data_IF_053362831490
#
_entry.id   IF_053362831490
#
_cell.length_a   1.000
_cell.length_b   1.000
_cell.length_c   1.000
_cell.angle_alpha   90.00
_cell.angle_beta   90.00
_cell.angle_gamma   90.00
#
_symmetry.space_group_name_H-M   'P 1'
#
loop_
_entity.id
_entity.type
_entity.pdbx_description
1 polymer ?
#
# COMPACT_ATOMS: atom_id res chain seq x y z
N UNK A 1 -38.54 -13.40 17.52
CA UNK A 1 -37.02 -12.59 16.72
C UNK A 1 -36.95 -13.15 15.41
N UNK A 2 -36.71 -12.63 14.54
CA UNK A 2 -37.22 -13.10 13.02
C UNK A 2 -35.85 -13.64 12.40
N UNK A 3 -36.13 -14.71 11.88
CA UNK A 3 -35.09 -15.83 11.43
C UNK A 3 -34.17 -14.90 10.69
N UNK A 4 -34.44 -14.08 9.87
CA UNK A 4 -34.02 -12.78 9.15
C UNK A 4 -32.89 -11.73 10.31
N UNK A 5 -33.04 -11.76 11.18
CA UNK A 5 -32.27 -11.15 12.66
C UNK A 5 -31.35 -12.12 12.70
N UNK A 6 -31.66 -13.34 12.98
CA UNK A 6 -30.35 -14.50 13.56
C UNK A 6 -29.22 -14.78 12.15
N UNK A 7 -29.80 -14.29 11.35
CA UNK A 7 -28.77 -14.50 10.24
C UNK A 7 -27.64 -13.75 10.31
N UNK A 8 -27.87 -12.47 10.40
CA UNK A 8 -27.42 -11.08 9.90
C UNK A 8 -26.78 -11.48 11.15
N UNK A 9 -26.71 -11.65 12.50
CA UNK A 9 -26.01 -11.84 13.75
C UNK A 9 -25.05 -13.18 13.64
N UNK A 10 -25.11 -14.39 12.88
CA UNK A 10 -24.78 -15.58 12.59
C UNK A 10 -23.20 -14.56 11.68
N UNK A 11 -23.43 -13.98 10.83
CA UNK A 11 -22.53 -13.79 9.34
C UNK A 11 -21.55 -12.45 10.20
N UNK A 12 -21.85 -11.61 11.06
CA UNK A 12 -21.31 -10.88 11.75
C UNK A 12 -19.84 -11.56 12.79
N UNK A 13 -20.52 -11.84 13.37
CA UNK A 13 -19.98 -13.46 14.57
C UNK A 13 -18.48 -13.71 13.73
N UNK A 14 -18.61 -14.40 12.54
CA UNK A 14 -17.66 -15.11 11.65
C UNK A 14 -16.62 -14.22 11.41
N UNK A 15 -16.63 -13.23 11.06
CA UNK A 15 -15.70 -12.28 10.72
C UNK A 15 -14.50 -11.67 11.98
N UNK A 16 -15.23 -11.80 13.48
CA UNK A 16 -14.57 -11.15 14.32
C UNK A 16 -13.19 -12.02 15.04
N UNK A 17 -12.91 -13.02 14.39
CA UNK A 17 -11.85 -13.55 14.55
C UNK A 17 -10.71 -13.18 14.69
N UNK A 18 -10.00 -12.54 16.51
CA UNK A 18 -8.51 -12.22 15.82
C UNK A 18 -7.92 -13.32 16.72
N UNK A 19 -7.33 -14.05 15.20
CA UNK A 19 -6.71 -15.27 15.74
C UNK A 19 -5.67 -15.81 14.84
N UNK A 20 -5.66 -15.42 13.58
CA UNK A 20 -5.25 -15.98 12.30
C UNK A 20 -3.70 -14.88 12.36
N UNK A 21 -2.68 -15.23 13.25
CA UNK A 21 -1.47 -14.66 12.75
C UNK A 21 -0.45 -15.70 12.10
N UNK A 22 -0.80 -15.99 10.41
CA UNK A 22 0.61 -16.70 9.87
C UNK A 22 1.93 -16.50 10.81
N UNK A 23 2.30 -17.35 11.28
CA UNK A 23 3.28 -16.87 11.97
C UNK A 23 4.84 -17.27 10.61
N UNK A 24 5.23 -16.30 9.71
CA UNK A 24 6.55 -16.41 9.04
C UNK A 24 7.28 -17.03 9.44
N UNK A 25 7.72 -17.88 8.99
CA UNK A 25 9.20 -18.96 9.77
C UNK A 25 10.16 -17.43 9.56
N UNK A 26 10.90 -17.07 9.88
CA UNK A 26 11.83 -15.98 9.64
C UNK A 26 13.24 -16.94 9.74
N UNK A 27 13.79 -16.96 8.45
CA UNK A 27 15.12 -17.31 8.10
C UNK A 27 16.68 -16.55 9.09
N UNK A 28 16.94 -17.74 10.19
CA UNK A 28 18.27 -16.49 10.60
C UNK A 28 19.33 -15.82 9.91
N UNK A 29 19.12 -14.56 9.75
CA UNK A 29 20.47 -13.93 9.12
C UNK A 29 21.16 -13.90 10.12
N UNK A 30 22.31 -14.84 10.43
CA UNK A 30 23.74 -14.37 11.23
C UNK A 30 24.05 -13.00 11.04
N UNK A 31 24.55 -12.30 12.00
CA UNK A 31 24.94 -11.33 12.40
C UNK A 31 26.30 -11.61 12.87
N UNK A 32 27.64 -11.37 12.16
CA UNK A 32 28.76 -10.57 12.72
C UNK A 32 28.34 -9.23 12.41
N UNK A 33 29.21 -8.70 13.47
CA UNK A 33 29.39 -7.39 13.52
C UNK A 33 28.89 -6.23 14.40
N UNK A 34 28.76 -6.27 15.78
CA UNK A 34 28.05 -5.69 17.03
C UNK A 34 28.81 -4.02 17.05
N UNK A 35 29.50 -3.44 16.37
CA UNK A 35 30.02 -2.19 16.07
C UNK A 35 29.04 -1.06 15.14
N UNK A 36 28.30 -1.52 14.61
CA UNK A 36 27.51 -0.38 13.31
C UNK A 36 26.09 -0.45 13.96
N UNK A 37 25.75 -0.48 15.22
CA UNK A 37 24.02 -0.34 15.88
C UNK A 37 23.53 1.21 15.56
N UNK A 38 24.42 2.27 15.52
CA UNK A 38 24.45 3.36 14.95
C UNK A 38 23.82 4.10 14.27
N UNK A 39 24.90 3.52 13.40
CA UNK A 39 25.29 4.03 11.78
C UNK A 39 24.23 3.42 10.91
N UNK A 40 23.81 1.98 11.54
CA UNK A 40 22.55 1.31 10.74
C UNK A 40 21.45 1.78 11.10
N UNK A 41 21.39 2.80 12.39
CA UNK A 41 20.01 3.25 12.84
C UNK A 41 19.62 4.24 12.03
N UNK A 42 20.45 5.46 12.03
CA UNK A 42 20.27 6.75 10.76
C UNK A 42 19.78 6.23 9.16
N UNK A 43 20.89 4.70 9.01
CA UNK A 43 20.25 4.96 7.54
C UNK A 43 19.25 4.04 7.31
N UNK A 44 18.71 3.29 8.20
CA UNK A 44 17.33 2.71 8.65
C UNK A 44 15.92 3.77 8.99
N UNK A 45 16.17 5.19 9.20
CA UNK A 45 15.48 5.89 9.63
C UNK A 45 15.10 7.31 8.31
N UNK A 46 16.54 6.93 7.73
CA UNK A 46 16.26 7.76 6.12
C UNK A 46 15.27 6.93 5.19
N UNK A 47 15.71 5.73 4.92
CA UNK A 47 14.93 4.88 4.39
C UNK A 47 13.57 5.00 4.79
N UNK A 48 13.42 5.08 6.01
CA UNK A 48 12.03 4.86 6.45
C UNK A 48 11.27 6.41 5.58
N UNK A 49 11.88 7.32 6.04
CA UNK A 49 11.22 8.33 5.73
C UNK A 49 10.93 8.59 4.11
N UNK A 50 11.95 8.12 3.16
CA UNK A 50 11.54 8.04 1.97
C UNK A 50 10.64 6.89 1.71
N UNK A 51 10.53 6.35 2.05
CA UNK A 51 9.37 5.05 2.12
C UNK A 51 7.84 5.83 2.32
N UNK A 52 7.73 6.51 3.96
CA UNK A 52 7.13 7.39 3.94
C UNK A 52 6.37 8.17 2.84
N UNK A 53 7.23 8.74 2.37
CA UNK A 53 7.06 10.11 1.51
C UNK A 53 6.89 9.31 0.04
N UNK A 54 7.11 8.51 -0.38
CA UNK A 54 6.98 7.43 -1.67
C UNK A 54 5.07 7.13 -1.71
N UNK A 55 4.96 6.67 -0.20
CA UNK A 55 3.60 5.89 0.13
C UNK A 55 2.36 6.95 -0.13
N UNK A 56 2.85 8.37 0.67
CA UNK A 56 1.83 9.12 0.99
C UNK A 56 1.40 9.82 -0.69
N UNK A 57 2.64 10.13 -1.71
CA UNK A 57 2.70 10.20 -3.10
C UNK A 57 1.82 9.38 -3.89
N UNK A 58 2.12 8.37 -3.78
CA UNK A 58 1.00 6.78 -4.78
C UNK A 58 -0.15 7.39 -4.37
N UNK A 59 -0.55 7.32 -2.97
CA UNK A 59 -1.85 7.46 -2.53
C UNK A 59 -2.57 8.63 -2.64
N UNK A 60 -2.07 9.73 -2.69
CA UNK A 60 -2.54 11.19 -3.37
C UNK A 60 -2.26 10.91 -4.73
N UNK A 61 -2.14 10.85 -5.80
CA UNK A 61 -2.07 10.26 -7.20
C UNK A 61 -2.72 9.17 -7.21
N UNK A 62 -3.41 8.40 -6.21
CA UNK A 62 -4.24 6.97 -6.38
C UNK A 62 -5.67 7.93 -6.45
N UNK A 63 -5.93 8.41 -5.55
CA UNK A 63 -7.35 9.29 -5.11
C UNK A 63 -7.49 10.51 -6.16
N UNK A 64 -6.34 10.75 -6.92
CA UNK A 64 -6.97 11.89 -7.32
C UNK A 64 -7.13 11.17 -8.56
N UNK A 65 -6.31 10.26 -9.62
CA UNK A 65 -6.47 9.44 -10.70
C UNK A 65 -7.75 8.56 -10.83
N UNK A 66 -8.37 7.99 -9.65
CA UNK A 66 -9.64 7.08 -9.42
C UNK A 66 -11.02 8.26 -9.17
N UNK A 67 -10.60 9.37 -8.57
CA UNK A 67 -11.78 10.47 -8.60
C UNK A 67 -11.64 11.26 -10.13
N UNK A 68 -10.93 10.81 -10.82
CA UNK A 68 -11.19 11.54 -12.29
C UNK A 68 -11.36 10.75 -13.35
N UNK A 69 -11.36 9.27 -13.01
CA UNK A 69 -12.31 8.59 -13.50
C UNK A 69 -13.70 7.96 -13.30
N UNK A 70 -13.82 8.02 -12.15
CA UNK A 70 -15.37 8.14 -11.60
C UNK A 70 -16.16 9.55 -12.30
N UNK A 71 -15.62 10.46 -12.15
CA UNK A 71 -16.05 11.28 -13.00
C UNK A 71 -16.80 11.09 -14.41
N UNK A 72 -15.80 10.18 -15.15
CA UNK A 72 -16.18 9.99 -16.10
C UNK A 72 -17.36 8.35 -16.43
N UNK A 73 -17.12 7.88 -15.24
CA UNK A 73 -17.50 6.06 -15.20
C UNK A 73 -18.88 5.96 -14.47
N UNK A 74 -19.74 7.16 -14.20
CA UNK A 74 -20.49 6.93 -13.16
C UNK A 74 -21.39 5.45 -13.55
N UNK A 75 -21.97 5.17 -11.99
CA UNK A 75 -22.05 3.80 -11.98
C UNK A 75 -21.53 2.51 -12.51
N UNK A 76 -20.22 2.65 -12.68
CA UNK A 76 -19.75 1.64 -13.15
C UNK A 76 -18.59 0.89 -12.34
N UNK A 77 -18.51 -0.34 -12.27
CA UNK A 77 -17.05 -0.96 -11.74
C UNK A 77 -15.71 -0.53 -11.94
N UNK A 78 -14.84 0.15 -11.16
CA UNK A 78 -13.88 0.87 -11.71
C UNK A 78 -12.30 -0.25 -10.68
N UNK A 79 -11.81 -1.06 -11.88
CA UNK A 79 -10.69 -1.82 -11.32
C UNK A 79 -9.02 -1.08 -12.20
N UNK A 80 -8.67 -0.71 -11.34
CA UNK A 80 -7.59 0.36 -11.98
C UNK A 80 -6.04 -0.42 -11.29
N UNK A 81 -4.95 -0.31 -11.38
CA UNK A 81 -3.92 -0.11 -10.55
C UNK A 81 -2.89 1.07 -10.62
N UNK A 82 -2.86 2.06 -9.86
CA UNK A 82 -2.79 3.02 -9.91
C UNK A 82 -0.49 3.15 -9.60
N UNK A 83 -0.25 2.65 -8.69
CA UNK A 83 0.86 1.79 -8.62
C UNK A 83 1.76 1.51 -10.40
N UNK A 84 1.04 0.75 -10.85
CA UNK A 84 1.35 -0.07 -11.96
C UNK A 84 1.46 1.35 -13.16
N UNK A 85 0.70 2.62 -13.30
CA UNK A 85 0.46 3.59 -13.74
C UNK A 85 1.43 4.21 -13.48
N UNK A 86 1.63 4.43 -12.31
CA UNK A 86 2.68 5.89 -11.31
C UNK A 86 4.32 5.15 -11.68
N UNK A 87 4.15 4.13 -12.14
CA UNK A 87 5.76 2.98 -12.97
C UNK A 87 5.98 3.54 -14.42
N UNK A 88 4.70 3.40 -14.90
CA UNK A 88 5.00 3.49 -16.49
C UNK A 88 4.96 4.90 -16.63
N UNK A 89 4.53 6.10 -16.11
CA UNK A 89 4.78 7.54 -16.03
C UNK A 89 6.50 7.60 -15.45
N UNK A 90 6.76 7.13 -14.54
CA UNK A 90 8.14 7.39 -14.04
C UNK A 90 8.79 7.04 -15.20
N UNK A 91 9.01 6.09 -15.62
CA UNK A 91 9.56 5.58 -16.80
C UNK A 91 9.65 6.50 -18.29
N UNK A 92 8.31 7.21 -18.45
CA UNK A 92 8.38 8.05 -18.94
C UNK A 92 9.13 9.29 -19.52
N UNK A 93 8.80 9.77 -17.76
CA UNK A 93 9.18 11.11 -17.42
C UNK A 93 10.88 11.09 -17.05
N UNK A 94 11.45 10.13 -17.21
CA UNK A 94 12.86 9.94 -17.54
C UNK A 94 13.45 9.67 -18.46
N UNK A 95 12.25 9.70 -19.97
CA UNK A 95 12.68 10.11 -21.11
C UNK A 95 12.00 11.44 -21.83
N UNK A 96 11.53 12.32 -20.81
CA UNK A 96 10.99 13.24 -21.22
C UNK A 96 12.20 14.51 -20.69
N UNK A 97 11.67 15.76 -21.73
CA UNK A 97 12.86 16.86 -21.82
C UNK A 97 11.93 18.06 -21.90
N UNK A 98 12.22 19.22 -21.29
CA UNK A 98 12.04 20.41 -21.10
C UNK A 98 10.79 20.61 -19.96
N UNK A 99 9.95 20.71 -20.68
CA UNK A 99 8.17 20.98 -20.35
C UNK A 99 7.60 19.56 -19.29
N UNK A 100 8.11 18.97 -20.13
CA UNK A 100 7.09 17.43 -20.10
C UNK A 100 7.78 16.77 -19.04
N UNK A 101 8.75 17.00 -18.38
CA UNK A 101 9.72 16.74 -17.47
C UNK A 101 9.15 17.34 -16.14
#
# INVERSE_FOLDING_TARGET
MSLGTMAIIIIISIYNLPGVAIKLRNREFHTDNQTNSRQNIFAKIEDMDISMKLVSANNRFAFQLFSEIQKSQSNKNIFISPSSIAIALSMTYNGAEGKTR
#
